data_IF_524558071527
#
_entry.id   IF_524558071527
#
_cell.length_a   1.000
_cell.length_b   1.000
_cell.length_c   1.000
_cell.angle_alpha   90.00
_cell.angle_beta   90.00
_cell.angle_gamma   90.00
#
_symmetry.space_group_name_H-M   'P 1'
#
loop_
_entity.id
_entity.type
_entity.pdbx_description
1 polymer ?
#
# COMPACT_ATOMS: atom_id res chain seq x y z
N UNK A 1 -16.86 72.69 4.70
CA UNK A 1 -17.90 72.58 4.95
C UNK A 1 -17.80 71.47 3.45
N UNK A 2 -17.23 70.04 3.56
CA UNK A 2 -17.71 69.00 4.70
C UNK A 2 -19.16 68.41 4.52
N UNK A 3 -19.55 67.94 4.26
CA UNK A 3 -20.58 66.37 4.29
C UNK A 3 -20.18 65.33 3.91
N UNK A 4 -20.00 64.21 4.44
CA UNK A 4 -19.51 62.59 4.16
C UNK A 4 -21.15 61.95 3.51
N UNK A 5 -21.17 61.21 2.58
CA UNK A 5 -21.72 60.20 2.45
C UNK A 5 -21.18 58.69 2.43
N UNK A 6 -20.98 58.02 3.27
CA UNK A 6 -20.54 56.64 3.63
C UNK A 6 -21.78 55.88 2.70
N UNK A 7 -21.12 55.21 1.12
CA UNK A 7 -21.63 54.09 1.02
C UNK A 7 -20.93 52.65 1.05
N UNK A 8 -22.03 52.27 1.97
CA UNK A 8 -21.48 50.62 2.29
C UNK A 8 -21.42 49.52 1.55
N UNK A 9 -20.09 49.41 0.78
CA UNK A 9 -20.26 48.24 -0.44
C UNK A 9 -20.33 46.84 0.68
N UNK A 10 -21.31 46.37 0.05
CA UNK A 10 -21.46 44.39 0.93
C UNK A 10 -20.67 44.11 0.32
N UNK A 11 -19.71 43.54 0.08
CA UNK A 11 -19.03 42.21 -0.62
C UNK A 11 -19.91 41.29 0.21
N UNK A 12 -20.43 40.33 -0.73
CA UNK A 12 -21.23 39.06 -0.67
C UNK A 12 -19.39 38.02 -0.57
N UNK A 13 -19.33 37.46 0.55
CA UNK A 13 -18.49 36.13 0.36
C UNK A 13 -19.03 35.41 0.16
N UNK A 14 -18.95 34.54 -1.27
CA UNK A 14 -19.92 33.17 -1.20
C UNK A 14 -18.97 32.46 -1.02
N UNK A 15 -18.98 31.76 0.38
CA UNK A 15 -18.81 30.14 1.17
C UNK A 15 -19.05 29.17 0.39
N UNK A 16 -17.66 28.77 -0.44
CA UNK A 16 -17.62 27.72 -1.09
C UNK A 16 -17.33 26.75 0.53
N UNK A 17 -18.57 26.00 0.31
CA UNK A 17 -18.14 24.88 1.76
C UNK A 17 -17.81 23.84 1.38
N UNK A 18 -16.27 23.99 1.12
CA UNK A 18 -15.11 22.63 0.90
C UNK A 18 -15.54 21.70 2.51
N UNK A 19 -16.23 20.48 1.44
CA UNK A 19 -16.22 19.78 3.12
C UNK A 19 -15.07 19.33 3.48
N UNK A 20 -14.67 19.32 4.98
CA UNK A 20 -12.85 19.15 4.96
C UNK A 20 -12.85 18.06 4.53
N UNK A 21 -11.85 17.29 3.91
CA UNK A 21 -11.47 16.11 3.56
C UNK A 21 -10.31 15.74 4.82
N UNK A 22 -10.90 14.67 5.29
CA UNK A 22 -10.69 13.91 6.48
C UNK A 22 -8.88 13.60 5.94
N UNK A 23 -7.81 13.60 6.97
CA UNK A 23 -6.94 12.99 6.87
C UNK A 23 -6.44 12.00 7.65
N UNK A 24 -6.17 10.70 7.55
CA UNK A 24 -5.46 9.93 8.03
C UNK A 24 -4.06 9.82 8.03
N UNK A 25 -3.62 10.44 9.09
CA UNK A 25 -1.90 10.63 9.24
C UNK A 25 -0.85 11.39 7.65
N UNK A 26 -1.96 12.26 7.06
CA UNK A 26 -1.60 12.33 5.78
C UNK A 26 -2.35 12.30 4.27
N UNK A 27 -2.87 10.34 4.69
CA UNK A 27 -3.65 10.28 3.48
C UNK A 27 -5.16 9.77 4.29
N UNK A 28 -6.07 8.53 2.83
CA UNK A 28 -6.87 8.30 3.16
C UNK A 28 -7.19 6.90 3.65
N UNK A 29 -8.35 6.38 4.36
CA UNK A 29 -8.07 5.16 4.92
C UNK A 29 -7.83 4.26 3.89
N UNK A 30 -6.92 3.67 3.50
CA UNK A 30 -7.01 2.69 2.56
C UNK A 30 -6.39 1.11 3.00
N UNK A 31 -6.94 0.37 2.68
CA UNK A 31 -6.89 -1.24 3.02
C UNK A 31 -5.24 -1.40 1.97
N UNK A 32 -4.32 -2.11 2.58
CA UNK A 32 -2.99 -2.31 1.74
C UNK A 32 -2.39 -3.66 1.19
N UNK A 33 -2.67 -4.22 2.02
CA UNK A 33 -2.97 -5.90 2.18
C UNK A 33 -3.81 -6.63 3.03
N UNK A 34 -4.45 -7.95 2.54
CA UNK A 34 -5.21 -8.85 3.40
C UNK A 34 -4.42 -10.09 3.22
N UNK A 35 -4.56 -11.04 4.77
CA UNK A 35 -3.92 -12.48 4.65
C UNK A 35 -4.81 -13.08 5.70
N UNK A 36 -4.87 -14.35 5.59
CA UNK A 36 -5.44 -15.22 6.42
C UNK A 36 -3.92 -16.14 7.21
N UNK A 37 -4.73 -16.38 8.64
CA UNK A 37 -3.57 -17.32 8.77
C UNK A 37 -4.26 -18.53 8.24
N UNK A 38 -2.41 -19.38 7.73
CA UNK A 38 -2.98 -20.62 7.16
C UNK A 38 -3.70 -21.81 7.82
N UNK A 39 -3.26 -21.76 9.62
CA UNK A 39 -3.81 -22.46 10.26
C UNK A 39 -5.74 -22.85 10.61
N UNK A 40 -6.24 -21.26 10.40
CA UNK A 40 -7.28 -20.79 10.59
C UNK A 40 -7.80 -19.86 9.97
N UNK A 41 -8.38 -19.93 8.96
CA UNK A 41 -8.88 -19.06 7.48
C UNK A 41 -9.98 -18.22 7.82
N UNK A 42 -10.74 -18.39 8.71
CA UNK A 42 -11.28 -17.61 10.05
C UNK A 42 -10.42 -16.54 10.38
N UNK A 43 -9.22 -16.17 10.82
CA UNK A 43 -8.03 -15.36 11.19
C UNK A 43 -7.70 -14.62 9.67
N UNK A 44 -7.98 -13.47 9.81
CA UNK A 44 -7.92 -12.22 8.74
C UNK A 44 -6.70 -11.19 9.39
N UNK A 45 -5.77 -10.76 8.29
CA UNK A 45 -5.14 -9.73 8.96
C UNK A 45 -5.00 -9.01 7.85
N UNK A 46 -5.31 -7.62 8.29
CA UNK A 46 -5.16 -6.63 6.85
C UNK A 46 -4.48 -5.31 7.69
N UNK A 47 -3.23 -5.13 6.45
CA UNK A 47 -2.60 -3.80 6.57
C UNK A 47 -3.28 -3.06 5.69
N UNK A 48 -2.94 -1.84 6.25
CA UNK A 48 -4.12 -0.53 6.18
C UNK A 48 -2.86 0.79 6.60
N UNK A 49 -3.39 2.26 5.79
CA UNK A 49 -2.88 3.27 6.13
C UNK A 49 -3.20 3.74 7.74
N UNK A 50 -3.51 3.23 8.23
CA UNK A 50 -4.51 3.61 9.76
C UNK A 50 -3.96 2.58 11.04
N UNK A 51 -2.45 1.52 10.39
CA UNK A 51 -2.83 0.89 10.97
C UNK A 51 -2.87 -1.14 10.55
N UNK A 52 -2.32 -1.79 11.80
CA UNK A 52 -2.95 -3.26 11.12
C UNK A 52 -4.37 -3.51 11.80
N UNK A 53 -5.28 -4.62 11.82
CA UNK A 53 -6.43 -4.86 12.02
C UNK A 53 -6.56 -6.33 11.93
N UNK A 54 -7.17 -6.77 13.01
CA UNK A 54 -7.29 -8.14 12.74
C UNK A 54 -9.11 -8.77 13.12
N UNK A 55 -9.44 -10.01 12.33
CA UNK A 55 -10.72 -10.31 12.61
C UNK A 55 -10.68 -12.20 13.04
N UNK A 56 -11.33 -12.37 13.64
CA UNK A 56 -11.13 -13.58 14.05
C UNK A 56 -12.49 -14.83 13.57
N UNK A 57 -13.39 -13.90 13.00
CA UNK A 57 -14.65 -14.69 12.65
C UNK A 57 -15.09 -14.14 11.16
N UNK A 58 -13.94 -14.55 10.03
CA UNK A 58 -14.19 -14.66 8.71
C UNK A 58 -14.31 -12.98 8.26
N UNK A 59 -14.06 -11.85 9.25
CA UNK A 59 -14.45 -10.93 8.82
C UNK A 59 -15.74 -9.99 9.09
N UNK A 60 -16.57 -10.09 10.03
CA UNK A 60 -17.26 -9.79 9.89
C UNK A 60 -17.59 -9.10 11.27
N UNK A 61 -16.49 -8.77 12.12
CA UNK A 61 -15.74 -7.98 12.98
C UNK A 61 -14.44 -7.77 12.68
N UNK A 62 -14.10 -6.71 13.38
CA UNK A 62 -12.50 -6.16 12.74
C UNK A 62 -11.98 -5.40 13.83
N UNK A 63 -10.68 -5.65 14.62
CA UNK A 63 -10.21 -5.02 15.50
C UNK A 63 -8.84 -4.42 14.95
N UNK A 64 -8.55 -3.42 15.57
CA UNK A 64 -7.38 -1.95 15.38
C UNK A 64 -6.88 -2.72 16.14
N UNK A 65 -5.23 -3.05 15.84
CA UNK A 65 -4.02 -3.84 16.89
C UNK A 65 -3.07 -2.02 17.24
N UNK A 66 -2.98 -2.25 18.68
CA UNK A 66 -1.75 -0.95 19.04
C UNK A 66 -0.65 -1.69 18.20
N UNK A 67 -0.19 -0.13 17.38
CA UNK A 67 1.27 0.07 16.74
C UNK A 67 2.17 0.27 17.52
N UNK A 68 1.62 0.77 18.78
CA UNK A 68 3.01 1.24 19.61
C UNK A 68 3.70 -0.22 20.39
N UNK A 69 2.64 -0.70 20.69
CA UNK A 69 3.40 -2.63 21.26
C UNK A 69 3.97 -2.97 20.23
N UNK A 70 3.81 -2.97 18.79
CA UNK A 70 4.61 -3.38 18.08
C UNK A 70 5.59 -2.45 17.12
N UNK A 71 5.69 -2.11 18.36
CA UNK A 71 7.29 -1.05 17.94
C UNK A 71 7.20 0.07 16.63
N UNK A 72 6.27 -0.03 15.79
CA UNK A 72 5.93 1.17 14.67
C UNK A 72 5.27 2.63 15.09
N UNK A 73 5.36 3.50 14.44
CA UNK A 73 4.80 4.33 14.47
C UNK A 73 3.31 4.84 13.61
N UNK A 74 3.03 5.64 13.45
CA UNK A 74 1.55 5.57 12.72
C UNK A 74 1.94 6.19 10.92
N UNK A 75 3.47 6.26 10.81
CA UNK A 75 3.68 7.07 9.47
C UNK A 75 3.96 5.66 8.71
N UNK A 76 4.34 4.56 9.89
CA UNK A 76 4.72 3.25 9.12
C UNK A 76 4.06 2.20 8.44
N UNK A 77 4.07 1.83 7.67
CA UNK A 77 3.02 0.64 6.90
C UNK A 77 4.35 -0.35 6.78
N UNK A 78 4.20 -1.10 8.11
CA UNK A 78 5.06 -2.45 7.91
C UNK A 78 4.60 -4.07 7.40
N UNK A 79 5.52 -4.18 6.54
CA UNK A 79 5.31 -5.50 6.10
C UNK A 79 4.65 -5.97 6.50
N UNK A 80 3.34 -7.19 6.64
CA UNK A 80 2.97 -8.00 7.35
C UNK A 80 2.94 -9.27 6.54
N UNK A 81 3.05 -10.57 7.42
CA UNK A 81 3.40 -11.73 6.89
C UNK A 81 2.89 -12.98 8.19
N UNK A 82 2.19 -13.56 7.24
CA UNK A 82 1.71 -14.91 8.82
C UNK A 82 2.14 -16.22 8.32
N UNK A 83 2.75 -17.16 9.38
CA UNK A 83 3.20 -18.16 9.58
C UNK A 83 2.00 -19.38 9.50
N UNK A 84 2.69 -20.65 9.26
CA UNK A 84 1.95 -22.27 9.35
C UNK A 84 1.48 -22.14 10.62
N UNK A 85 2.05 -21.47 11.76
CA UNK A 85 1.81 -21.72 13.12
C UNK A 85 0.27 -20.53 13.57
N UNK A 86 -0.04 -19.62 12.51
CA UNK A 86 -0.21 -18.03 12.85
C UNK A 86 0.32 -17.32 13.82
N UNK A 87 1.56 -17.23 13.78
CA UNK A 87 2.77 -16.28 14.04
C UNK A 87 2.46 -14.82 13.00
N UNK A 88 2.42 -13.92 13.97
CA UNK A 88 2.24 -12.97 12.75
C UNK A 88 3.60 -12.42 13.04
N UNK A 89 3.94 -11.71 11.94
CA UNK A 89 5.39 -11.33 11.65
C UNK A 89 5.03 -9.96 10.85
N UNK A 90 5.85 -8.50 11.57
CA UNK A 90 6.08 -7.20 11.35
C UNK A 90 7.25 -6.78 10.99
N UNK A 91 7.36 -6.20 9.57
CA UNK A 91 8.85 -5.83 9.23
C UNK A 91 9.10 -4.67 9.61
N UNK A 92 9.24 -4.22 10.63
CA UNK A 92 9.93 -2.22 10.63
C UNK A 92 11.01 -2.12 10.63
N UNK A 93 10.67 -0.68 10.74
CA UNK A 93 12.44 0.00 10.83
C UNK A 93 13.26 -0.09 12.26
N UNK A 94 12.70 -0.70 13.34
CA UNK A 94 13.18 -0.86 14.01
C UNK A 94 13.33 -2.47 14.53
N UNK A 95 13.03 -3.59 13.67
CA UNK A 95 13.20 -4.76 13.70
C UNK A 95 12.03 -5.80 13.48
N UNK A 96 12.37 -6.56 13.26
CA UNK A 96 11.34 -8.32 13.16
C UNK A 96 10.64 -8.36 14.28
N UNK A 97 9.44 -7.57 14.45
CA UNK A 97 8.04 -7.24 15.48
C UNK A 97 7.64 -9.55 15.69
N UNK A 98 7.69 -10.44 15.82
CA UNK A 98 6.64 -10.89 16.13
C UNK A 98 5.13 -11.25 17.33
N UNK A 99 4.05 -11.63 16.71
CA UNK A 99 3.51 -12.12 18.06
C UNK A 99 2.76 -13.47 17.45
N UNK A 100 2.78 -14.41 18.97
CA UNK A 100 2.24 -15.83 18.72
C UNK A 100 1.00 -15.79 19.45
N UNK A 101 -0.03 -14.65 20.13
CA UNK A 101 -0.97 -14.95 20.89
C UNK A 101 -1.73 -13.73 20.69
N UNK A 102 -2.19 -14.11 19.20
CA UNK A 102 -3.28 -13.46 18.18
C UNK A 102 -2.94 -11.60 17.85
N UNK A 103 -2.07 -11.12 18.40
CA UNK A 103 -1.88 -9.45 17.89
C UNK A 103 -1.66 -9.00 19.53
N UNK A 104 -1.68 -9.53 20.39
CA UNK A 104 -1.85 -9.72 22.22
C UNK A 104 -0.54 -8.71 22.64
N UNK A 105 0.58 -9.58 22.12
CA UNK A 105 2.02 -9.86 22.54
C UNK A 105 2.94 -9.30 21.16
N UNK A 106 3.72 -8.86 21.67
CA UNK A 106 4.91 -8.79 20.58
C UNK A 106 6.03 -8.22 20.85
N UNK A 107 7.17 -9.12 20.36
CA UNK A 107 8.17 -9.50 20.86
C UNK A 107 9.53 -9.13 19.31
N UNK A 108 10.82 -9.04 19.46
CA UNK A 108 11.91 -9.61 18.79
C UNK A 108 11.77 -10.88 19.34
N UNK A 109 11.92 -11.92 18.01
CA UNK A 109 11.79 -13.71 17.81
C UNK A 109 13.10 -13.49 18.55
N UNK A 110 14.03 -12.85 18.29
CA UNK A 110 15.71 -12.43 18.70
C UNK A 110 16.37 -11.23 19.00
N UNK A 111 17.36 -10.93 19.74
CA UNK A 111 18.07 -9.34 19.33
C UNK A 111 18.73 -9.30 18.35
N UNK A 112 19.14 -10.02 17.63
CA UNK A 112 20.11 -10.19 16.08
C UNK A 112 18.77 -9.63 14.90
N UNK A 113 17.39 -9.90 14.89
CA UNK A 113 16.57 -9.00 14.24
C UNK A 113 16.44 -7.90 14.91
N UNK A 114 16.77 -7.04 15.47
CA UNK A 114 16.48 -5.10 15.94
C UNK A 114 17.27 -4.42 14.68
N UNK A 115 17.19 -4.58 13.74
CA UNK A 115 17.38 -3.51 12.80
C UNK A 115 16.50 -3.73 11.80
N UNK A 116 16.24 -2.29 10.58
CA UNK A 116 15.39 -2.31 9.95
C UNK A 116 15.20 -3.77 8.84
N UNK A 117 14.27 -4.31 8.84
CA UNK A 117 13.32 -4.65 7.81
C UNK A 117 13.19 -3.99 6.29
N UNK A 118 14.16 -4.03 5.34
CA UNK A 118 13.57 -4.48 3.97
C UNK A 118 12.69 -5.39 2.87
N UNK A 119 12.94 -6.21 3.67
CA UNK A 119 12.47 -7.55 2.64
C UNK A 119 11.84 -8.39 3.82
N UNK A 120 10.26 -9.21 4.01
CA UNK A 120 10.02 -10.16 4.31
C UNK A 120 9.28 -10.98 3.65
N UNK A 121 9.39 -12.49 3.66
CA UNK A 121 9.21 -13.72 2.86
C UNK A 121 8.49 -14.52 3.47
N UNK A 122 7.66 -14.95 3.46
CA UNK A 122 6.62 -16.53 3.69
C UNK A 122 6.31 -17.50 2.15
N UNK A 123 7.16 -18.84 2.98
CA UNK A 123 6.65 -19.62 1.34
C UNK A 123 5.38 -20.47 1.39
N UNK A 124 4.68 -19.84 0.56
CA UNK A 124 3.11 -20.49 -0.07
C UNK A 124 2.90 -21.39 0.22
N UNK A 125 4.19 -22.14 0.02
CA UNK A 125 3.62 -23.85 -0.08
C UNK A 125 4.09 -24.71 0.87
N UNK A 126 4.81 -23.80 1.82
CA UNK A 126 5.69 -24.26 3.16
C UNK A 126 5.42 -23.22 4.24
N UNK A 127 4.58 -22.54 4.78
CA UNK A 127 4.94 -21.19 5.88
C UNK A 127 5.62 -21.15 6.77
N UNK A 128 5.57 -22.63 7.00
CA UNK A 128 7.17 -22.70 8.35
C UNK A 128 8.40 -21.73 7.63
N UNK A 129 8.64 -21.97 6.67
CA UNK A 129 10.20 -21.17 6.09
C UNK A 129 9.71 -20.00 5.73
N UNK A 130 10.22 -19.22 6.19
CA UNK A 130 10.65 -17.72 6.51
C UNK A 130 11.61 -16.75 6.12
N UNK A 131 12.06 -16.22 5.23
CA UNK A 131 13.39 -15.00 5.23
C UNK A 131 13.04 -13.45 5.22
N UNK A 132 13.85 -13.46 5.65
CA UNK A 132 13.86 -12.11 6.42
C UNK A 132 15.61 -11.21 5.49
N UNK A 133 15.05 -9.95 5.04
CA UNK A 133 16.59 -9.22 4.95
C UNK A 133 16.28 -8.08 5.69
N UNK A 134 17.41 -7.63 6.52
CA UNK A 134 17.52 -6.80 7.43
C UNK A 134 18.60 -5.60 6.11
N UNK A 135 18.56 -4.60 5.94
CA UNK A 135 19.32 -3.24 5.64
C UNK A 135 19.69 -2.18 6.41
N UNK A 136 20.92 -1.57 6.57
CA UNK A 136 21.01 -0.34 7.43
C UNK A 136 22.23 0.41 6.57
N UNK A 137 22.05 1.79 6.77
CA UNK A 137 23.35 2.53 6.35
C UNK A 137 24.38 2.40 7.28
N UNK A 138 25.35 2.31 6.95
CA UNK A 138 26.54 2.31 7.01
C UNK A 138 27.19 3.63 6.85
N UNK A 139 29.01 3.76 6.86
CA UNK A 139 29.72 5.12 7.20
C UNK A 139 30.36 4.76 5.29
N UNK A 140 29.88 5.83 5.10
CA UNK A 140 30.96 6.44 3.63
C UNK A 140 30.30 6.10 2.63
N UNK A 141 28.56 6.02 3.32
CA UNK A 141 27.87 6.02 2.09
C UNK A 141 27.55 4.27 1.41
N UNK A 142 27.94 3.40 2.60
CA UNK A 142 27.78 1.83 2.37
C UNK A 142 26.22 1.63 3.23
N UNK A 143 26.32 -0.11 2.64
CA UNK A 143 25.19 -0.59 3.34
C UNK A 143 25.56 -1.46 4.04
N UNK A 144 25.02 -2.02 5.05
CA UNK A 144 25.32 -3.41 6.00
C UNK A 144 23.83 -4.14 5.50
N UNK A 145 24.02 -5.49 4.95
CA UNK A 145 22.64 -6.21 4.56
C UNK A 145 22.95 -7.33 5.02
N UNK A 146 21.77 -7.95 5.71
CA UNK A 146 21.72 -9.30 6.34
C UNK A 146 20.62 -10.49 5.66
N UNK A 147 20.80 -11.35 5.66
CA UNK A 147 19.62 -12.10 5.02
C UNK A 147 19.87 -13.29 6.69
N UNK A 148 18.14 -13.94 6.92
CA UNK A 148 18.25 -14.36 7.91
C UNK A 148 16.92 -15.31 7.66
N UNK A 149 16.73 -16.65 7.98
CA UNK A 149 16.20 -17.72 7.86
C UNK A 149 15.45 -18.68 9.15
N UNK A 150 14.08 -18.43 8.81
CA UNK A 150 13.30 -19.31 9.78
C UNK A 150 12.76 -20.75 9.16
N UNK A 151 12.85 -21.86 9.78
CA UNK A 151 12.59 -23.03 8.83
C UNK A 151 11.33 -23.88 9.97
N UNK A 152 10.96 -23.14 11.03
CA UNK A 152 9.75 -23.57 11.85
C UNK A 152 9.05 -22.20 12.25
N UNK A 153 8.58 -21.94 11.23
CA UNK A 153 7.50 -20.45 11.36
C UNK A 153 7.60 -19.28 12.38
N UNK A 154 9.02 -19.28 12.33
CA UNK A 154 9.24 -18.11 13.34
C UNK A 154 10.03 -18.41 14.80
N UNK A 155 9.65 -19.46 15.10
CA UNK A 155 10.17 -19.60 16.53
C UNK A 155 11.78 -19.49 17.09
N UNK A 156 12.45 -19.63 15.71
CA UNK A 156 13.83 -19.90 15.64
C UNK A 156 14.53 -19.38 14.18
N UNK A 157 15.70 -18.76 14.46
CA UNK A 157 16.04 -17.94 13.46
C UNK A 157 17.69 -18.32 13.25
N UNK A 158 18.05 -18.27 12.31
CA UNK A 158 19.55 -18.21 11.80
C UNK A 158 19.92 -17.28 10.63
N UNK A 159 21.32 -16.53 10.47
CA UNK A 159 21.82 -15.83 9.67
C UNK A 159 22.27 -16.55 8.43
N UNK A 160 22.19 -16.54 7.00
CA UNK A 160 22.69 -16.95 6.11
C UNK A 160 23.62 -16.50 5.79
N UNK A 161 24.70 -16.86 5.67
CA UNK A 161 26.28 -16.20 5.04
C UNK A 161 25.72 -15.71 3.56
N UNK A 162 26.20 -14.62 3.33
CA UNK A 162 25.83 -14.17 1.82
C UNK A 162 26.67 -12.90 1.30
N UNK A 163 27.20 -13.28 0.06
CA UNK A 163 27.91 -11.96 -0.30
C UNK A 163 27.07 -11.29 -1.10
N UNK A 164 26.65 -10.10 -0.43
CA UNK A 164 26.42 -8.29 -1.08
C UNK A 164 27.25 -7.46 -1.18
N UNK A 165 27.06 -6.50 -2.17
CA UNK A 165 27.31 -5.18 -2.33
C UNK A 165 27.50 -4.61 -1.31
N UNK A 166 28.16 -4.10 -0.11
CA UNK A 166 28.30 -2.97 0.45
C UNK A 166 27.38 -1.68 -0.02
N UNK A 167 27.72 -1.17 -1.62
CA UNK A 167 27.85 -0.44 -2.15
C UNK A 167 26.15 0.01 -2.46
N UNK A 168 25.41 -1.21 -2.48
CA UNK A 168 24.02 -1.19 -2.69
C UNK A 168 23.04 -1.74 -1.50
N UNK A 169 21.71 -0.36 -1.75
CA UNK A 169 20.84 -1.01 -0.54
C UNK A 169 19.81 -1.58 -1.73
N UNK A 170 19.31 -3.10 -0.58
CA UNK A 170 18.61 -3.81 -0.95
C UNK A 170 17.23 -3.94 -0.10
N UNK A 171 16.40 -4.14 -1.07
CA UNK A 171 15.01 -3.51 -0.95
C UNK A 171 13.74 -4.47 -0.45
N UNK A 172 13.71 -5.92 -1.16
CA UNK A 172 12.72 -6.30 -1.00
C UNK A 172 13.61 -7.92 -1.43
N UNK A 173 12.92 -9.35 -0.56
CA UNK A 173 13.23 -10.56 -0.88
C UNK A 173 11.84 -11.52 -1.08
N UNK A 174 12.45 -12.49 -2.41
CA UNK A 174 11.71 -13.32 -3.18
C UNK A 174 12.17 -14.61 -2.78
N UNK A 175 10.86 -15.48 -2.50
CA UNK A 175 11.20 -17.33 -2.28
C UNK A 175 10.65 -17.94 -3.45
N UNK A 176 11.38 -19.00 -4.05
CA UNK A 176 10.86 -19.59 -4.96
C UNK A 176 10.05 -20.96 -4.08
N UNK A 177 8.81 -21.23 -3.90
CA UNK A 177 8.26 -22.29 -3.27
C UNK A 177 8.18 -23.61 -3.85
N UNK A 178 8.69 -23.55 -5.12
CA UNK A 178 9.25 -24.91 -5.90
C UNK A 178 10.58 -25.24 -5.94
N UNK A 179 11.43 -24.12 -5.55
CA UNK A 179 13.32 -24.38 -5.69
C UNK A 179 13.25 -23.97 -4.31
N UNK A 180 13.53 -24.37 -2.84
CA UNK A 180 14.02 -23.78 -1.50
C UNK A 180 15.21 -22.71 -2.03
N UNK A 181 16.28 -23.49 -2.77
CA UNK A 181 17.72 -23.12 -3.00
C UNK A 181 17.51 -21.08 -3.72
N UNK A 182 16.58 -21.19 -4.57
CA UNK A 182 16.10 -20.00 -5.16
C UNK A 182 15.93 -18.98 -4.32
N UNK A 183 16.51 -17.61 -4.51
CA UNK A 183 16.28 -16.65 -3.80
C UNK A 183 16.37 -15.28 -4.45
N UNK A 184 15.10 -14.23 -4.48
CA UNK A 184 15.32 -13.26 -5.12
C UNK A 184 15.54 -11.64 -4.38
N UNK A 185 16.37 -10.94 -4.90
CA UNK A 185 16.78 -9.69 -4.44
C UNK A 185 16.34 -8.82 -5.10
N UNK A 186 16.18 -7.19 -4.55
CA UNK A 186 16.14 -6.19 -5.44
C UNK A 186 17.04 -5.09 -4.43
N UNK A 187 17.52 -4.53 -5.38
CA UNK A 187 18.19 -3.45 -4.82
C UNK A 187 18.60 -2.41 -5.42
N UNK A 188 19.45 -1.29 -4.96
CA UNK A 188 19.26 0.02 -5.85
C UNK A 188 21.09 0.13 -5.90
N UNK A 189 22.15 0.26 -6.70
CA UNK A 189 23.46 0.29 -6.62
C UNK A 189 23.57 1.84 -6.62
N UNK A 190 25.10 2.14 -5.51
CA UNK A 190 25.21 3.67 -5.06
C UNK A 190 23.94 3.72 -4.25
N UNK A 191 24.39 5.03 -4.05
CA UNK A 191 23.63 5.92 -2.48
C UNK A 191 22.09 5.86 -3.11
N UNK A 192 21.40 5.12 -3.99
CA UNK A 192 20.08 5.22 -4.19
C UNK A 192 20.11 5.81 -5.61
N UNK A 193 21.27 5.87 -6.46
CA UNK A 193 21.35 6.83 -7.92
C UNK A 193 20.88 5.99 -8.78
N UNK A 194 21.23 4.39 -9.26
CA UNK A 194 21.61 3.76 -10.12
C UNK A 194 20.08 3.43 -10.54
N UNK A 195 20.04 2.25 -11.52
CA UNK A 195 19.15 1.71 -12.29
C UNK A 195 18.62 0.33 -10.96
N UNK A 196 17.58 0.07 -10.66
CA UNK A 196 17.24 -1.13 -9.76
C UNK A 196 17.61 -2.43 -10.59
N UNK A 197 18.61 -3.50 -9.97
CA UNK A 197 19.45 -4.42 -9.78
C UNK A 197 18.11 -5.55 -9.34
N UNK A 198 18.08 -6.24 -10.19
CA UNK A 198 17.61 -8.13 -9.50
C UNK A 198 18.62 -8.99 -9.29
N UNK A 199 18.60 -9.25 -8.05
CA UNK A 199 19.53 -10.30 -7.84
C UNK A 199 18.94 -11.86 -7.94
N UNK A 200 19.36 -13.16 -8.24
CA UNK A 200 19.49 -14.40 -8.03
C UNK A 200 20.00 -14.95 -7.32
N UNK A 201 19.92 -15.82 -6.58
CA UNK A 201 20.63 -16.90 -5.89
C UNK A 201 20.07 -18.41 -6.30
N UNK A 202 21.22 -19.13 -6.58
CA UNK A 202 20.63 -20.69 -7.03
C UNK A 202 21.24 -21.28 -5.12
N UNK A 203 21.51 -20.94 -4.56
CA UNK A 203 22.47 -21.67 -3.40
C UNK A 203 21.61 -21.15 -1.86
N UNK A 204 20.35 -20.82 -1.63
CA UNK A 204 19.76 -20.08 -0.29
C UNK A 204 20.14 -18.98 -0.03
N UNK A 205 20.91 -18.03 -0.83
CA UNK A 205 21.23 -16.56 -0.52
C UNK A 205 22.47 -16.90 -0.55
N UNK A 206 23.68 -17.60 -0.50
CA UNK A 206 25.12 -17.64 -0.30
C UNK A 206 25.68 -16.74 -1.11
N UNK A 207 25.23 -16.99 -2.37
CA UNK A 207 26.06 -15.80 -3.70
C UNK A 207 24.91 -15.84 -4.48
N UNK A 208 25.17 -14.82 -5.19
CA UNK A 208 23.98 -13.80 -6.19
C UNK A 208 24.39 -13.50 -7.54
N UNK A 209 23.69 -13.72 -8.55
CA UNK A 209 23.86 -13.37 -10.14
C UNK A 209 23.20 -12.06 -9.85
N UNK A 210 23.55 -11.32 -10.77
CA UNK A 210 23.02 -9.49 -10.83
C UNK A 210 22.26 -9.36 -12.25
N UNK A 211 20.97 -8.67 -12.36
CA UNK A 211 21.03 -8.42 -13.84
C UNK A 211 20.36 -6.78 -13.70
N UNK A 212 20.31 -5.87 -14.54
CA UNK A 212 20.16 -4.95 -14.29
C UNK A 212 18.30 -4.89 -15.03
N UNK A 213 17.30 -3.96 -13.99
CA UNK A 213 16.29 -3.96 -14.76
C UNK A 213 15.99 -2.67 -15.74
N UNK A 214 15.35 -3.03 -16.65
CA UNK A 214 15.52 -2.22 -18.10
C UNK A 214 14.41 -1.02 -17.64
N UNK A 215 14.69 0.09 -18.06
CA UNK A 215 13.77 1.39 -18.01
C UNK A 215 13.52 1.51 -17.21
N UNK A 216 14.24 1.85 -16.09
CA UNK A 216 14.17 1.90 -14.29
C UNK A 216 14.90 2.46 -13.53
N UNK A 217 15.49 3.58 -14.00
CA UNK A 217 15.95 4.73 -13.70
C UNK A 217 15.27 5.40 -12.29
N UNK A 218 15.80 5.35 -11.29
CA UNK A 218 15.40 6.17 -9.90
C UNK A 218 13.81 5.34 -9.43
N UNK A 219 13.54 4.11 -10.17
CA UNK A 219 12.78 3.02 -9.74
C UNK A 219 13.74 2.35 -8.69
N UNK A 220 12.92 1.63 -7.21
CA UNK A 220 13.19 0.82 -6.01
C UNK A 220 12.20 -0.04 -7.11
N UNK A 221 12.93 -1.20 -7.75
CA UNK A 221 12.57 -2.39 -7.83
C UNK A 221 12.28 -3.50 -6.61
N UNK A 222 10.77 -4.15 -6.72
CA UNK A 222 9.74 -4.87 -5.21
C UNK A 222 10.13 -6.28 -6.68
N UNK A 223 10.05 -7.40 -5.60
CA UNK A 223 9.97 -8.66 -6.39
C UNK A 223 8.05 -8.66 -5.65
N UNK A 224 7.22 -8.94 -6.57
CA UNK A 224 6.02 -8.63 -6.02
C UNK A 224 5.29 -9.88 -6.29
N UNK A 225 6.13 -11.24 -6.87
CA UNK A 225 5.79 -12.94 -6.95
C UNK A 225 6.62 -13.43 -7.73
N UNK A 226 6.31 -14.90 -6.93
CA UNK A 226 7.60 -15.93 -7.71
C UNK A 226 6.81 -17.42 -8.11
N UNK A 227 6.64 -17.53 -9.13
CA UNK A 227 5.42 -18.34 -9.65
C UNK A 227 5.43 -19.87 -8.48
N UNK A 228 4.09 -20.54 -8.01
CA UNK A 228 4.63 -21.65 -7.32
C UNK A 228 4.94 -22.49 -7.46
N UNK A 229 5.27 -23.22 -8.64
CA UNK A 229 5.60 -24.27 -9.45
C UNK A 229 6.90 -24.06 -10.47
N UNK A 230 7.21 -23.10 -10.76
CA UNK A 230 8.30 -22.62 -11.39
C UNK A 230 8.77 -21.91 -11.17
N UNK A 231 10.06 -21.86 -10.71
CA UNK A 231 11.43 -20.59 -9.96
C UNK A 231 11.84 -19.62 -11.06
N UNK A 232 11.72 -20.24 -12.30
CA UNK A 232 12.36 -19.35 -13.42
C UNK A 232 11.16 -18.02 -13.83
N UNK A 233 9.76 -18.17 -13.40
CA UNK A 233 9.04 -17.63 -13.52
C UNK A 233 8.67 -16.58 -11.98
N UNK A 234 9.20 -15.02 -12.58
CA UNK A 234 8.43 -13.93 -11.49
C UNK A 234 8.55 -12.86 -12.22
N UNK A 235 7.71 -11.51 -10.72
CA UNK A 235 7.35 -10.37 -11.20
C UNK A 235 8.18 -9.39 -10.51
N UNK A 236 8.50 -8.46 -10.83
CA UNK A 236 9.05 -6.78 -10.28
C UNK A 236 8.20 -5.94 -10.59
N UNK A 237 7.77 -5.25 -9.50
CA UNK A 237 7.09 -4.04 -9.59
C UNK A 237 8.27 -2.72 -9.72
N UNK A 238 8.54 -1.87 -10.51
CA UNK A 238 8.99 -0.64 -10.19
C UNK A 238 8.01 0.73 -10.31
N UNK A 239 7.58 1.62 -9.15
CA UNK A 239 6.91 2.50 -9.50
C UNK A 239 7.74 3.76 -9.54
N UNK A 240 7.62 4.96 -10.28
CA UNK A 240 8.29 6.52 -10.40
C UNK A 240 7.20 7.19 -10.06
N UNK A 241 7.54 8.06 -8.77
CA UNK A 241 6.57 8.38 -8.39
C UNK A 241 6.84 9.99 -8.44
N UNK A 242 8.31 10.17 -8.91
CA UNK A 242 8.81 11.27 -9.03
C UNK A 242 8.41 12.44 -10.77
N UNK A 243 7.97 11.20 -11.55
CA UNK A 243 7.35 10.98 -12.43
C UNK A 243 5.90 12.08 -12.50
N UNK A 244 5.65 12.47 -14.08
CA UNK A 244 4.26 13.34 -13.60
C UNK A 244 3.27 13.07 -15.12
N UNK A 245 2.24 12.71 -15.41
CA UNK A 245 1.86 11.82 -14.26
C UNK A 245 2.92 10.59 -13.28
N UNK A 246 2.57 10.02 -12.55
CA UNK A 246 3.81 9.22 -11.42
C UNK A 246 3.17 7.96 -13.01
N UNK A 247 4.22 6.89 -13.04
CA UNK A 247 3.93 5.36 -13.28
C UNK A 247 4.45 4.86 -12.93
N UNK A 248 3.51 3.09 -12.92
CA UNK A 248 3.69 2.06 -12.13
C UNK A 248 3.98 0.99 -13.27
N UNK A 249 5.06 0.05 -13.54
CA UNK A 249 5.39 -0.88 -14.12
C UNK A 249 5.56 -1.80 -13.76
N UNK A 250 5.08 -2.69 -14.53
CA UNK A 250 5.27 -4.39 -14.40
C UNK A 250 6.46 -4.98 -15.26
N UNK A 251 7.18 -5.60 -14.69
CA UNK A 251 8.35 -6.44 -15.65
C UNK A 251 8.29 -7.99 -14.83
N UNK A 252 8.41 -8.96 -15.96
CA UNK A 252 8.51 -10.45 -16.10
C UNK A 252 9.72 -10.81 -16.49
N UNK A 253 9.71 -12.18 -15.72
CA UNK A 253 11.03 -12.84 -15.96
C UNK A 253 10.52 -14.41 -16.32
N UNK A 254 10.87 -15.17 -17.59
CA UNK A 254 10.35 -16.47 -17.36
C UNK A 254 11.67 -17.51 -17.48
N UNK A 255 13.05 -16.83 -17.40
CA UNK A 255 14.56 -17.59 -17.20
C UNK A 255 15.51 -17.22 -15.67
N UNK A 256 14.34 -16.96 -14.63
CA UNK A 256 14.73 -16.90 -13.60
C UNK A 256 15.62 -16.11 -13.50
N UNK A 257 15.19 -14.46 -13.57
CA UNK A 257 15.69 -13.18 -13.34
C UNK A 257 17.65 -13.31 -14.39
N UNK A 258 17.49 -13.73 -15.04
CA UNK A 258 18.28 -13.89 -16.60
C UNK A 258 18.31 -12.16 -17.32
N UNK A 259 16.98 -12.26 -17.89
CA UNK A 259 16.45 -11.43 -18.46
C UNK A 259 14.90 -10.87 -18.07
N UNK A 260 14.74 -9.73 -18.25
CA UNK A 260 13.19 -9.10 -17.77
C UNK A 260 12.50 -8.57 -19.24
N UNK A 261 11.12 -8.37 -19.63
CA UNK A 261 10.05 -7.63 -20.05
C UNK A 261 9.52 -6.89 -19.27
N UNK A 262 8.98 -5.46 -19.92
CA UNK A 262 7.89 -5.03 -19.16
C UNK A 262 6.57 -5.69 -20.04
N UNK A 263 5.82 -5.84 -18.95
CA UNK A 263 4.45 -6.25 -19.63
C UNK A 263 3.50 -5.87 -19.20
N UNK A 264 3.36 -4.84 -18.02
CA UNK A 264 2.52 -3.75 -18.39
C UNK A 264 3.15 -2.52 -17.47
N UNK A 265 2.18 -1.26 -17.94
CA UNK A 265 2.82 -0.14 -17.74
C UNK A 265 1.39 1.44 -17.34
N UNK A 266 1.59 1.53 -16.06
CA UNK A 266 -0.17 2.76 -16.40
C UNK A 266 0.55 3.85 -15.67
N UNK A 267 0.32 5.10 -15.88
CA UNK A 267 0.36 6.81 -15.53
C UNK A 267 -0.40 6.35 -13.88
N UNK A 268 -0.12 5.51 -13.29
CA UNK A 268 -0.75 5.77 -11.78
C UNK A 268 0.46 4.28 -11.57
N UNK A 269 0.59 4.11 -9.97
CA UNK A 269 1.62 3.25 -9.57
C UNK A 269 1.13 1.65 -9.05
N UNK A 270 1.51 1.01 -9.39
CA UNK A 270 1.35 -0.06 -9.05
C UNK A 270 0.93 -0.81 -7.39
N UNK A 271 0.26 -1.21 -6.76
CA UNK A 271 0.11 -0.91 -5.06
C UNK A 271 0.19 -2.55 -4.94
N UNK A 272 -0.44 -3.33 -5.86
CA UNK A 272 -0.71 -5.03 -5.52
C UNK A 272 -0.43 -5.43 -6.61
N UNK A 273 -0.23 -7.05 -6.17
CA UNK A 273 -0.29 -8.14 -6.93
C UNK A 273 -0.42 -9.91 -6.98
N UNK A 274 -0.84 -10.05 -7.48
CA UNK A 274 -0.85 -11.73 -6.62
C UNK A 274 -1.06 -12.90 -8.13
N UNK A 275 -0.51 -13.79 -7.58
CA UNK A 275 -0.74 -15.25 -8.88
C UNK A 275 -2.08 -16.00 -8.20
N UNK A 276 -2.70 -16.55 -9.11
CA UNK A 276 -3.68 -17.80 -9.07
C UNK A 276 -2.67 -18.74 -7.92
N UNK A 277 -3.20 -19.45 -7.02
CA UNK A 277 -2.80 -20.76 -6.04
C UNK A 277 -1.65 -21.59 -7.18
N UNK A 278 -2.16 -22.00 -8.75
CA UNK A 278 -1.86 -22.60 -9.65
C UNK A 278 -0.73 -22.19 -10.50
N UNK A 279 -0.50 -20.35 -10.54
CA UNK A 279 -0.07 -20.08 -10.81
C UNK A 279 -0.10 -19.52 -12.18
N UNK A 280 -1.36 -19.83 -12.83
CA UNK A 280 -1.59 -19.82 -13.90
C UNK A 280 -2.29 -18.67 -14.82
N UNK A 281 -2.90 -17.47 -13.34
CA UNK A 281 -3.60 -16.39 -13.48
C UNK A 281 -2.23 -15.37 -12.68
N UNK A 282 -2.28 -14.60 -13.73
CA UNK A 282 -1.71 -12.83 -12.59
C UNK A 282 -2.61 -11.74 -12.44
N UNK A 283 -2.54 -11.20 -11.35
CA UNK A 283 -3.82 -10.20 -11.15
C UNK A 283 -2.59 -8.81 -10.59
N UNK A 284 -2.85 -7.62 -11.52
CA UNK A 284 -1.97 -6.08 -11.06
C UNK A 284 -3.32 -4.85 -10.92
N UNK A 285 -2.94 -4.58 -9.57
CA UNK A 285 -3.45 -3.64 -8.53
C UNK A 285 -3.31 -2.45 -8.86
N UNK A 286 -3.37 -1.61 -9.92
CA UNK A 286 -3.66 -0.18 -9.90
C UNK A 286 -4.46 0.99 -9.28
N UNK A 287 -3.55 1.46 -8.28
CA UNK A 287 -4.35 2.62 -7.43
C UNK A 287 -3.45 3.80 -7.57
N UNK A 288 -4.43 4.95 -6.57
CA UNK A 288 -3.89 5.85 -6.48
C UNK A 288 -3.18 6.51 -4.64
N UNK A 289 -2.08 6.40 -4.87
CA UNK A 289 -1.09 6.72 -3.98
C UNK A 289 -1.76 7.68 -2.55
N UNK A 290 -0.74 7.94 -1.94
CA UNK A 290 -1.34 8.90 -0.84
C UNK A 290 -1.14 10.69 -1.19
N UNK A 291 -1.61 11.33 -1.11
CA UNK A 291 -2.09 12.73 -1.90
C UNK A 291 -1.18 13.46 -2.52
N UNK A 292 -0.96 14.00 -3.53
CA UNK A 292 -0.28 14.96 -4.05
C UNK A 292 0.94 14.14 -5.09
N UNK A 293 0.13 12.71 -5.58
CA UNK A 293 0.94 12.13 -6.76
C UNK A 293 -0.06 12.48 -8.14
N UNK A 294 0.03 12.61 -9.24
CA UNK A 294 -0.75 12.91 -10.34
C UNK A 294 -0.97 11.67 -10.94
N UNK A 295 -2.11 10.85 -11.23
CA UNK A 295 -2.03 10.16 -11.47
C UNK A 295 -3.61 10.05 -12.82
N UNK A 296 -3.17 8.98 -13.94
CA UNK A 296 -4.68 9.16 -14.88
C UNK A 296 -5.58 7.90 -14.45
N UNK A 297 -6.61 8.80 -14.12
CA UNK A 297 -8.03 8.02 -13.48
C UNK A 297 -8.46 6.99 -14.21
N UNK A 298 -8.70 6.86 -15.37
CA UNK A 298 -8.89 5.87 -16.41
C UNK A 298 -7.82 4.53 -16.14
N UNK A 299 -6.75 4.48 -15.69
CA UNK A 299 -5.80 3.33 -16.09
C UNK A 299 -5.89 2.94 -14.25
N UNK A 300 -6.45 3.25 -13.99
CA UNK A 300 -6.59 3.04 -12.23
C UNK A 300 -7.78 1.72 -12.36
N UNK A 301 -7.09 0.43 -11.71
CA UNK A 301 -8.15 -0.59 -11.76
C UNK A 301 -7.67 -2.06 -11.42
N UNK A 302 -8.09 -2.98 -11.26
CA UNK A 302 -7.72 -4.39 -11.26
C UNK A 302 -7.46 -4.68 -12.84
N UNK A 303 -6.25 -5.26 -13.25
CA UNK A 303 -5.64 -5.88 -14.69
C UNK A 303 -5.86 -7.13 -14.30
N UNK A 304 -6.02 -8.26 -14.94
CA UNK A 304 -5.54 -9.82 -15.17
C UNK A 304 -5.12 -10.10 -16.28
N UNK A 305 -4.09 -11.31 -16.48
CA UNK A 305 -3.55 -11.96 -17.52
C UNK A 305 -3.50 -13.54 -17.04
N UNK A 306 -2.85 -14.12 -18.53
CA UNK A 306 -2.41 -15.29 -18.01
C UNK A 306 -0.97 -15.52 -18.27
N UNK A 307 -0.78 -15.96 -17.31
CA UNK A 307 1.12 -15.77 -17.21
C UNK A 307 1.63 -16.69 -18.16
N UNK A 308 1.48 -17.25 -19.45
CA UNK A 308 1.61 -17.89 -20.42
C UNK A 308 1.74 -16.81 -21.56
N UNK A 309 0.86 -15.82 -21.73
CA UNK A 309 0.74 -14.72 -22.39
C UNK A 309 1.56 -13.42 -22.08
N UNK A 310 1.18 -13.09 -20.78
CA UNK A 310 1.28 -11.85 -20.08
C UNK A 310 0.45 -10.71 -20.82
N UNK A 311 -0.78 -10.96 -21.60
CA UNK A 311 -2.02 -10.43 -22.43
C UNK A 311 -2.74 -9.51 -20.87
N UNK A 312 -2.01 -8.84 -20.39
CA UNK A 312 -2.97 -7.98 -18.78
C UNK A 312 -3.99 -7.44 -20.14
N UNK A 313 -5.26 -7.62 -19.58
CA UNK A 313 -6.49 -6.64 -19.18
C UNK A 313 -7.42 -6.15 -17.76
N UNK A 314 -8.21 -5.17 -18.64
CA UNK A 314 -8.85 -4.68 -17.53
C UNK A 314 -9.91 -5.33 -16.89
N UNK A 315 -10.07 -5.64 -15.34
CA UNK A 315 -11.00 -6.68 -14.82
C UNK A 315 -12.30 -5.65 -14.50
N UNK A 316 -11.40 -5.11 -13.08
CA UNK A 316 -12.17 -3.89 -12.69
C UNK A 316 -11.70 -2.50 -12.68
N UNK A 317 -12.59 -1.52 -12.61
CA UNK A 317 -12.64 -0.36 -13.44
C UNK A 317 -11.98 0.60 -11.92
N UNK A 318 -11.39 2.16 -11.43
CA UNK A 318 -11.34 2.30 -10.24
C UNK A 318 -10.43 1.97 -9.45
N UNK A 319 -9.93 2.73 -8.53
CA UNK A 319 -8.50 2.32 -7.54
C UNK A 319 -8.43 0.99 -6.97
N UNK A 320 -7.74 -0.23 -7.15
CA UNK A 320 -7.11 -1.17 -6.43
C UNK A 320 -6.08 -0.62 -5.68
N UNK A 321 -5.99 -1.07 -4.56
CA UNK A 321 -4.78 -1.02 -3.53
C UNK A 321 -3.75 -1.76 -2.85
N UNK A 322 -4.70 -3.25 -3.34
CA UNK A 322 -4.44 -4.86 -3.43
C UNK A 322 -4.92 -5.49 -3.97
N UNK A 323 -4.53 -6.70 -4.21
CA UNK A 323 -4.90 -8.09 -4.43
C UNK A 323 -4.52 -9.08 -3.84
N UNK A 324 -4.61 -10.46 -3.41
CA UNK A 324 -4.32 -11.37 -2.99
C UNK A 324 -5.55 -12.44 -3.13
N UNK A 325 -4.60 -13.95 -3.00
CA UNK A 325 -5.68 -14.63 -2.84
C UNK A 325 -5.65 -15.56 -1.14
N UNK A 326 -6.85 -15.54 -1.15
CA UNK A 326 -7.09 -16.47 0.44
C UNK A 326 -8.28 -17.37 0.06
N UNK A 327 -7.75 -18.47 1.05
CA UNK A 327 -8.44 -19.54 0.67
C UNK A 327 -8.85 -19.79 -0.75
N UNK A 328 -8.27 -19.58 -1.48
CA UNK A 328 -8.62 -19.73 -3.10
C UNK A 328 -9.54 -18.63 -3.89
N UNK A 329 -9.64 -17.65 -3.17
CA UNK A 329 -10.88 -16.74 -3.83
C UNK A 329 -9.93 -15.85 -3.98
N UNK A 330 -10.45 -15.04 -4.75
CA UNK A 330 -9.49 -13.47 -5.23
C UNK A 330 -9.86 -12.52 -4.07
N UNK A 331 -8.88 -12.23 -3.62
CA UNK A 331 -9.68 -10.44 -2.63
C UNK A 331 -8.51 -9.12 -3.61
N UNK A 332 -9.66 -8.12 -2.97
CA UNK A 332 -8.94 -6.88 -3.63
C UNK A 332 -9.49 -6.08 -2.23
N UNK A 333 -8.38 -4.67 -2.69
CA UNK A 333 -8.51 -3.52 -1.65
C UNK A 333 -8.88 -2.27 -2.34
N UNK A 334 -10.34 -1.82 -1.69
CA UNK A 334 -11.05 -0.41 -2.97
C UNK A 334 -11.25 0.05 -1.90
N UNK A 335 -11.61 1.68 -1.90
CA UNK A 335 -12.05 2.34 -0.80
C UNK A 335 -13.49 2.40 -1.15
N UNK A 336 -14.36 2.41 -0.09
CA UNK A 336 -15.90 1.88 0.14
C UNK A 336 -16.42 3.37 -0.43
N UNK A 337 -15.71 4.21 -1.03
CA UNK A 337 -16.73 5.66 -1.21
C UNK A 337 -16.49 5.52 -2.53
N UNK A 338 -15.73 4.77 -3.52
CA UNK A 338 -15.27 4.58 -5.50
C UNK A 338 -16.28 3.06 -4.90
N UNK A 339 -16.07 2.24 -4.24
CA UNK A 339 -16.78 0.83 -4.47
C UNK A 339 -17.80 0.26 -3.41
N UNK A 340 -18.00 0.88 -2.64
CA UNK A 340 -18.45 0.15 -1.74
C UNK A 340 -18.04 -0.83 -0.66
N UNK A 341 -17.25 -0.95 -0.90
CA UNK A 341 -16.26 -1.64 0.22
C UNK A 341 -14.80 -1.16 0.25
N UNK A 342 -14.06 -1.75 1.71
CA UNK A 342 -12.86 -1.77 1.76
C UNK A 342 -11.93 -2.61 1.16
N UNK A 343 -12.77 -3.91 1.60
CA UNK A 343 -11.98 -4.84 1.24
C UNK A 343 -13.00 -6.04 0.57
N UNK A 344 -12.81 -7.09 -0.17
CA UNK A 344 -14.41 -7.71 -0.83
C UNK A 344 -13.08 -8.99 -1.69
N UNK A 345 -14.13 -9.88 -1.75
CA UNK A 345 -13.64 -11.12 -2.46
C UNK A 345 -14.57 -11.22 -4.00
N UNK A 346 -13.85 -12.24 -4.37
CA UNK A 346 -14.04 -12.66 -5.98
C UNK A 346 -14.12 -14.36 -6.42
N UNK A 347 -15.39 -15.06 -6.68
CA UNK A 347 -14.95 -15.96 -7.20
C UNK A 347 -14.84 -16.31 -8.93
N UNK A 348 -15.17 -15.10 -10.00
CA UNK A 348 -15.35 -15.18 -11.01
C UNK A 348 -14.33 -14.34 -11.61
N UNK A 349 -13.00 -14.40 -10.95
CA UNK A 349 -11.68 -13.86 -11.53
C UNK A 349 -11.88 -12.32 -11.45
N UNK A 350 -12.80 -11.45 -10.08
CA UNK A 350 -12.33 -9.82 -9.98
C UNK A 350 -13.21 -9.15 -10.80
N UNK A 351 -14.38 -9.77 -11.60
CA UNK A 351 -15.48 -9.44 -12.39
C UNK A 351 -16.24 -9.16 -11.39
N UNK A 352 -16.56 -9.67 -10.29
CA UNK A 352 -18.17 -9.53 -9.02
C UNK A 352 -16.93 -9.35 -8.02
N UNK A 353 -17.38 -8.11 -6.98
CA UNK A 353 -17.24 -8.53 -5.23
C UNK A 353 -18.03 -8.56 -4.51
N UNK A 354 -17.83 -9.66 -3.06
CA UNK A 354 -18.81 -9.35 -2.89
C UNK A 354 -17.96 -8.71 -1.13
N UNK A 355 -19.01 -7.55 -0.65
CA UNK A 355 -17.78 -6.75 0.56
C UNK A 355 -17.64 -7.99 1.74
N UNK A 356 -16.65 -7.82 2.25
CA UNK A 356 -15.96 -8.25 3.55
C UNK A 356 -15.79 -7.07 4.49
N UNK A 357 -15.20 -6.16 4.09
CA UNK A 357 -14.62 -4.87 5.30
C UNK A 357 -15.29 -3.61 4.66
N UNK A 358 -15.82 -3.09 5.84
CA UNK A 358 -16.14 -1.45 5.48
C UNK A 358 -15.47 -0.67 6.63
N UNK A 359 -15.67 0.58 6.49
CA UNK A 359 -14.53 1.28 7.97
C UNK A 359 -15.75 0.94 8.87
N UNK A 360 -16.98 1.14 8.32
CA UNK A 360 -17.82 1.63 9.90
C UNK A 360 -18.51 0.10 10.22
N UNK A 361 -17.58 -0.89 9.85
CA UNK A 361 -17.44 -2.30 10.56
C UNK A 361 -16.16 -2.38 11.40
N UNK A 362 -14.69 -1.46 11.65
CA UNK A 362 -14.54 -1.52 12.55
C UNK A 362 -14.66 -1.60 14.21
N UNK A 363 -14.19 -2.13 14.63
CA UNK A 363 -14.69 -2.03 16.25
C UNK A 363 -13.92 -0.87 17.14
N UNK A 364 -12.88 -1.04 17.58
CA UNK A 364 -12.07 -0.99 18.40
C UNK A 364 -10.64 -1.00 18.55
N UNK A 365 -10.24 -0.66 19.62
CA UNK A 365 -8.65 -1.46 19.89
C UNK A 365 -8.60 -3.01 20.12
N UNK A 366 -8.06 -4.19 19.85
CA UNK A 366 -8.33 -5.26 20.39
C UNK A 366 -7.90 -5.09 21.16
N UNK A 367 -8.47 -6.04 22.63
CA UNK A 367 -9.04 -6.45 23.69
C UNK A 367 -8.01 -7.17 23.88
N UNK A 368 -6.93 -7.04 24.81
CA UNK A 368 -6.06 -7.86 25.23
C UNK A 368 -6.31 -8.03 27.19
N UNK A 369 -5.00 -8.73 27.24
CA UNK A 369 -5.07 -9.36 29.11
C UNK A 369 -4.10 -8.15 29.59
N UNK A 370 -3.72 -7.83 30.49
CA UNK A 370 -3.56 -6.69 31.27
C UNK A 370 -1.74 -7.14 31.66
N UNK A 371 -1.56 -8.34 31.44
CA UNK A 371 -0.34 -8.71 31.61
C UNK A 371 0.81 -8.36 29.80
N UNK A 372 0.02 -8.43 28.90
CA UNK A 372 0.38 -8.71 27.70
C UNK A 372 0.95 -7.45 27.22
N UNK A 373 2.27 -7.63 25.99
CA UNK A 373 2.64 -5.95 25.74
C UNK A 373 1.65 -5.39 25.18
N UNK A 374 0.41 -5.60 24.65
CA UNK A 374 -0.42 -4.81 24.48
C UNK A 374 -1.25 -4.17 25.41
N UNK A 375 -1.58 -5.04 26.13
CA UNK A 375 -2.31 -4.53 27.51
C UNK A 375 -1.21 -3.47 28.81
N UNK A 376 -0.31 -3.96 29.08
CA UNK A 376 1.10 -2.55 29.24
C UNK A 376 1.14 -1.34 28.47
N UNK A 377 1.55 -1.46 27.59
CA UNK A 377 1.96 -0.46 26.78
C UNK A 377 0.72 0.49 26.50
N UNK A 378 -0.47 0.07 26.22
CA UNK A 378 -1.66 0.59 25.64
C UNK A 378 -2.94 0.67 26.23
N UNK A 379 -2.62 0.17 28.04
CA UNK A 379 -3.37 0.61 28.84
C UNK A 379 -3.68 2.10 29.40
N UNK A 380 -2.89 3.36 28.71
CA UNK A 380 -2.99 4.57 29.13
C UNK A 380 -2.55 5.26 27.85
N UNK A 381 -2.83 4.59 26.45
CA UNK A 381 -2.20 5.12 25.13
C UNK A 381 -3.51 5.42 24.45
N UNK A 382 -4.61 6.35 24.18
CA UNK A 382 -5.85 6.49 24.19
C UNK A 382 -5.65 7.27 22.79
N UNK A 383 -4.13 7.88 22.43
CA UNK A 383 -3.69 8.94 21.58
C UNK A 383 -4.21 8.35 19.86
N UNK A 384 -3.54 6.87 19.72
CA UNK A 384 -3.20 6.61 18.66
C UNK A 384 -4.85 5.98 18.01
N UNK A 385 -5.86 5.52 18.82
CA UNK A 385 -7.23 5.40 18.74
C UNK A 385 -8.44 5.88 18.52
N UNK A 386 -7.63 7.48 19.08
CA UNK A 386 -8.57 8.37 19.40
C UNK A 386 -8.77 9.02 17.44
N UNK A 387 -7.72 8.99 17.22
CA UNK A 387 -6.90 9.72 15.51
C UNK A 387 -7.30 8.48 14.79
N UNK A 388 -6.91 7.30 14.73
CA UNK A 388 -7.62 6.51 13.76
C UNK A 388 -9.65 6.34 13.68
N UNK A 389 -9.86 6.49 15.15
CA UNK A 389 -11.09 6.60 15.08
C UNK A 389 -11.65 7.54 14.33
N UNK A 390 -11.70 8.98 14.43
CA UNK A 390 -11.85 10.33 13.93
C UNK A 390 -11.79 10.33 12.60
N UNK A 391 -10.81 9.66 12.36
CA UNK A 391 -10.33 9.37 11.00
C UNK A 391 -10.96 8.18 10.04
N UNK A 392 -11.57 7.43 10.49
CA UNK A 392 -12.05 6.43 9.88
C UNK A 392 -14.15 6.78 10.08
N UNK A 393 -14.08 8.45 10.39
CA UNK A 393 -15.44 8.38 10.81
C UNK A 393 -16.40 7.74 12.53
N UNK A 394 -15.72 7.31 13.03
CA UNK A 394 -16.01 6.46 13.72
C UNK A 394 -16.58 6.87 15.32
N UNK A 395 -15.87 7.82 15.90
CA UNK A 395 -15.70 8.85 16.58
C UNK A 395 -15.57 10.26 16.18
N UNK A 396 -16.92 10.98 17.11
CA UNK A 396 -17.28 12.48 16.81
C UNK A 396 -16.88 13.15 17.66
N UNK A 397 -15.86 14.50 17.56
CA UNK A 397 -15.10 15.84 18.51
C UNK A 397 -16.55 15.43 19.70
N UNK A 398 -15.67 15.44 20.93
CA UNK A 398 -16.05 15.65 21.72
C UNK A 398 -16.26 16.93 22.40
N UNK A 399 -17.53 17.34 22.07
CA UNK A 399 -18.20 18.82 23.28
C UNK A 399 -17.78 17.63 24.71
N UNK A 400 -16.42 18.70 25.30
CA UNK A 400 -16.12 17.82 26.57
C UNK A 400 -15.44 19.03 27.82
N UNK A 401 -15.73 20.11 27.44
CA UNK A 401 -15.45 20.58 28.73
C UNK A 401 -16.51 21.28 29.70
N UNK A 402 -16.56 20.60 30.58
CA UNK A 402 -17.59 21.30 31.97
C UNK A 402 -17.30 22.65 32.47
N UNK A 403 -18.72 23.16 32.52
CA UNK A 403 -18.66 24.37 33.17
C UNK A 403 -20.04 25.32 33.24
N UNK A 404 -20.63 24.33 34.08
CA UNK A 404 -21.97 25.31 35.02
C UNK A 404 -23.42 25.64 34.19
N UNK A 405 -24.17 25.23 34.64
CA UNK A 405 -25.80 25.64 34.85
C UNK A 405 -25.81 27.02 34.77
N UNK A 406 -26.59 27.45 33.33
CA UNK A 406 -26.87 29.05 33.30
C UNK A 406 -27.22 29.43 31.94
N UNK A 407 -28.86 29.71 32.10
CA UNK A 407 -29.64 30.30 31.23
C UNK A 407 -29.61 30.00 29.44
N UNK A 408 -30.50 29.57 28.72
CA UNK A 408 -31.34 29.84 27.14
C UNK A 408 -30.53 30.66 25.99
N UNK A 409 -30.06 30.18 24.82
CA UNK A 409 -30.53 31.12 23.89
C UNK A 409 -29.98 29.87 22.54
N UNK A 410 -30.88 30.00 21.64
CA UNK A 410 -31.08 29.58 20.62
C UNK A 410 -29.57 29.58 19.95
N UNK A 411 -29.69 28.16 18.71
CA UNK A 411 -29.17 27.95 17.70
C UNK A 411 -28.48 26.65 16.98
N UNK A 412 -29.38 25.77 17.10
CA UNK A 412 -29.19 24.34 16.86
C UNK A 412 -30.49 24.01 15.25
N UNK A 413 -29.48 24.22 14.19
CA UNK A 413 -29.39 23.95 12.80
C UNK A 413 -29.39 22.20 12.61
N UNK A 414 -30.31 21.57 12.87
CA UNK A 414 -30.36 20.09 12.64
C UNK A 414 -31.30 20.04 11.03
N UNK A 415 -30.06 19.09 10.59
CA UNK A 415 -30.44 18.66 9.33
C UNK A 415 -31.86 17.59 9.31
N UNK A 416 -32.40 18.05 8.53
CA UNK A 416 -33.90 16.85 8.61
C UNK A 416 -33.75 16.83 7.19
N UNK A 417 -33.85 15.83 6.42
CA UNK A 417 -33.77 15.40 5.18
C UNK A 417 -35.40 15.08 4.78
N UNK A 418 -36.16 15.68 3.75
CA UNK A 418 -37.37 15.80 3.66
C UNK A 418 -37.24 15.30 1.94
N UNK A 419 -38.01 14.49 1.48
CA UNK A 419 -37.90 14.04 -0.34
C UNK A 419 -39.03 14.88 -0.88
N UNK A 420 -39.29 15.24 -1.68
CA UNK A 420 -40.51 15.47 -2.54
C UNK A 420 -40.00 15.90 -3.54
N UNK A 421 -40.31 14.86 -4.94
CA UNK A 421 -40.22 15.66 -6.01
C UNK A 421 -41.03 16.58 -7.22
N UNK A 422 -40.99 17.14 -7.84
CA UNK A 422 -41.65 18.13 -8.96
C UNK A 422 -41.69 18.64 -9.96
N UNK A 423 -41.50 17.93 -11.25
CA UNK A 423 -41.21 18.39 -12.48
C UNK A 423 -41.69 19.95 -12.63
N UNK A 424 -41.24 20.51 -14.09
CA UNK A 424 -41.08 21.67 -14.59
C UNK A 424 -40.10 22.10 -15.32
N UNK A 425 -40.39 22.42 -16.72
CA UNK A 425 -39.69 22.54 -17.67
C UNK A 425 -39.72 24.22 -18.12
N UNK A 426 -38.51 24.31 -18.68
CA UNK A 426 -38.47 25.37 -20.29
C UNK A 426 -37.16 26.58 -19.44
N UNK A 427 -36.31 26.47 -20.38
CA UNK A 427 -35.58 27.79 -21.07
C UNK A 427 -34.81 27.42 -21.70
N UNK A 428 -34.46 26.79 -23.21
CA UNK A 428 -33.46 27.22 -24.20
C UNK A 428 -32.92 28.38 -24.07
N UNK A 429 -31.41 28.75 -24.18
CA UNK A 429 -31.03 29.42 -25.03
C UNK A 429 -29.71 29.64 -25.68
N UNK A 430 -29.73 29.14 -26.84
CA UNK A 430 -28.06 29.19 -27.36
C UNK A 430 -27.72 30.27 -27.93
N UNK A 431 -26.78 30.75 -28.04
CA UNK A 431 -25.32 31.54 -28.83
C UNK A 431 -24.16 31.62 -28.53
N UNK A 432 -22.91 32.14 -29.48
CA UNK A 432 -22.60 31.62 -30.66
C UNK A 432 -21.14 31.64 -30.80
N UNK A 433 -20.36 31.27 -31.57
CA UNK A 433 -18.98 31.38 -31.43
C UNK A 433 -18.90 33.16 -32.35
N UNK A 434 -17.58 33.36 -32.31
CA UNK A 434 -16.29 34.14 -33.20
C UNK A 434 -15.26 34.08 -33.01
N UNK A 435 -14.57 33.54 -33.64
CA UNK A 435 -13.20 33.18 -33.98
C UNK A 435 -12.86 34.45 -35.11
N UNK A 436 -11.31 34.70 -34.64
CA UNK A 436 -10.67 35.57 -35.80
C UNK A 436 -9.61 35.09 -36.17
N UNK A 437 -8.89 34.67 -37.47
CA UNK A 437 -7.58 33.72 -37.54
C UNK A 437 -6.50 34.52 -38.29
N UNK A 438 -5.38 34.36 -38.11
CA UNK A 438 -4.85 35.01 -39.11
C UNK A 438 -3.59 36.24 -39.48
N UNK A 439 -2.66 36.16 -39.31
CA UNK A 439 -1.31 36.47 -39.50
C UNK A 439 -0.14 35.74 -39.91
N UNK A 440 0.35 34.88 -40.97
CA UNK A 440 1.77 34.75 -41.25
C UNK A 440 2.73 35.75 -41.49
N UNK A 441 4.00 35.57 -41.19
CA UNK A 441 5.33 36.31 -41.89
C UNK A 441 6.22 35.31 -41.97
N UNK A 442 6.86 35.10 -42.97
CA UNK A 442 8.22 33.47 -43.01
C UNK A 442 9.26 34.51 -44.09
N UNK A 443 10.36 33.79 -43.63
CA UNK A 443 11.75 34.02 -44.21
C UNK A 443 12.81 35.22 -43.54
N UNK A 444 13.88 34.98 -43.66
CA UNK A 444 15.16 34.06 -44.35
C UNK A 444 16.46 33.88 -43.58
N UNK A 445 17.10 32.97 -43.24
CA UNK A 445 18.49 32.95 -43.63
C UNK A 445 19.63 33.77 -42.68
N UNK A 446 20.60 32.91 -42.28
CA UNK A 446 21.76 33.47 -41.37
C UNK A 446 22.85 32.41 -41.40
N UNK A 447 23.64 32.13 -41.86
CA UNK A 447 24.63 30.62 -41.81
C UNK A 447 25.99 31.50 -41.29
N UNK A 448 26.62 30.27 -40.34
CA UNK A 448 28.47 30.89 -40.43
C UNK A 448 28.78 32.05 -39.66
N UNK A 449 29.66 31.36 -38.45
CA UNK A 449 31.17 30.94 -38.22
C UNK A 449 31.54 30.64 -37.19
N UNK A 450 32.48 29.42 -37.76
CA UNK A 450 33.74 28.90 -36.26
C UNK A 450 34.47 29.53 -36.18
N UNK A 451 35.48 29.55 -34.80
CA UNK A 451 36.81 29.67 -34.51
C UNK A 451 36.32 30.49 -33.29
N UNK A 452 37.65 30.27 -32.16
CA UNK A 452 38.49 29.32 -32.30
C UNK A 452 38.88 28.13 -31.05
#
# INVERSE_FOLDING_TARGET
>A
MQHALHLSAALSLAWLLAAPAVRAHGAFPKVLQAAADPSDPSRLWVRATHGVLTSTDAGKSWYWLCTAAAGYGPTEEPPLAVTKTGTVLLGTFNGLYASIDHGCGWAFPTSALGSSVTGLAVDEKNPSRVVVLLSRGASGGKFESELWQSLDAGASWASVPTSLDPAALYLSVGISSSDPARLYLTGLPGAGGGKSVVLRSSDSGQSWASVDLPGSPGAAGQIVGVHPTNPDILYVRANLTSSTPSEGALFASGDGAQSFSQVLKQAAPLMGFTLSPDGSQAFAAYGNPRGGVVVVEAELGLYSAKVADNAFARVLEGPVACASFIAGELWACTSQFDQGFELGRSSDGGKTFTPVMELAGITGPLECPAASTVGTVCSNTDFDWEDVCRDIGKCGFGTGGQGNAGSEDDGGCGCRSTSKGANGALGLLALAALGFGWGRGQRRAGRVASGA
#
